data_IF_466018673767
#
_entry.id   IF_466018673767
#
_cell.length_a   1.000
_cell.length_b   1.000
_cell.length_c   1.000
_cell.angle_alpha   90.00
_cell.angle_beta   90.00
_cell.angle_gamma   90.00
#
_symmetry.space_group_name_H-M   'P 1'
#
loop_
_entity.id
_entity.type
_entity.pdbx_description
1 polymer ?
#
# COMPACT_ATOMS: atom_id res chain seq x y z
N UNK A 1 -5.26 -15.92 -2.05
CA UNK A 1 -5.15 -14.43 -2.56
C UNK A 1 -6.00 -13.71 -1.62
N UNK A 2 -5.17 -12.74 -0.87
CA UNK A 2 -5.51 -11.62 0.19
C UNK A 2 -6.00 -10.55 -0.89
N UNK A 3 -6.93 -10.16 -0.66
CA UNK A 3 -7.21 -8.19 -1.51
C UNK A 3 -7.60 -7.36 -0.33
N UNK A 4 -6.74 -6.53 0.01
CA UNK A 4 -6.89 -5.02 0.84
C UNK A 4 -7.03 -3.91 0.79
N UNK A 5 -8.68 -3.53 0.22
CA UNK A 5 -8.42 -1.87 -0.24
C UNK A 5 -7.93 -1.25 0.92
N UNK A 6 -6.58 -0.06 0.41
CA UNK A 6 -6.02 0.94 1.19
C UNK A 6 -6.47 2.12 0.52
N UNK A 7 -6.57 3.06 1.36
CA UNK A 7 -6.44 5.26 0.81
C UNK A 7 -5.16 5.44 0.98
N UNK A 8 -4.81 6.38 -0.30
CA UNK A 8 -3.55 6.92 0.30
C UNK A 8 -3.21 7.49 1.83
N UNK A 9 -2.01 7.43 1.65
CA UNK A 9 -1.13 7.14 3.27
C UNK A 9 -1.63 5.95 3.79
N UNK A 10 -2.48 5.05 3.40
CA UNK A 10 -2.60 3.90 4.33
C UNK A 10 -1.40 2.71 4.25
N UNK A 11 -1.01 2.21 4.84
CA UNK A 11 0.01 0.91 5.42
C UNK A 11 -0.53 -0.48 5.67
N UNK A 12 -0.10 -1.10 4.98
CA UNK A 12 -0.31 -2.79 4.67
C UNK A 12 1.02 -3.19 5.12
N UNK A 13 1.04 -4.08 6.48
CA UNK A 13 2.10 -4.63 6.75
C UNK A 13 2.24 -6.07 6.97
N UNK A 14 3.24 -6.50 5.95
CA UNK A 14 2.84 -8.07 5.55
C UNK A 14 4.93 -8.92 6.27
N UNK A 15 3.77 -9.78 7.31
CA UNK A 15 4.68 -10.45 7.93
C UNK A 15 5.18 -9.57 9.29
N UNK A 16 6.59 -9.40 10.03
CA UNK A 16 7.11 -8.65 10.91
C UNK A 16 8.09 -7.33 10.26
N UNK A 17 8.62 -7.57 9.40
CA UNK A 17 9.75 -7.03 9.23
C UNK A 17 9.56 -5.89 7.78
N UNK A 18 8.15 -6.21 7.33
CA UNK A 18 7.64 -5.15 5.76
C UNK A 18 6.47 -4.55 6.16
N UNK A 19 6.70 -3.23 5.74
CA UNK A 19 5.95 -2.00 5.81
C UNK A 19 5.46 -1.83 3.91
N UNK A 20 4.65 -1.55 3.94
CA UNK A 20 4.21 -1.28 2.39
C UNK A 20 3.41 -0.24 2.46
N UNK A 21 3.83 1.35 1.95
CA UNK A 21 2.77 2.25 2.08
C UNK A 21 2.57 2.60 0.71
N UNK A 22 1.14 3.13 0.70
CA UNK A 22 0.21 3.76 -0.78
C UNK A 22 0.20 5.20 -0.24
N UNK A 23 1.65 5.41 -0.88
CA UNK A 23 2.16 7.18 -1.23
C UNK A 23 1.69 8.28 -2.04
N UNK A 24 0.86 7.50 -3.00
CA UNK A 24 -0.41 8.38 -3.88
C UNK A 24 -0.95 7.47 -4.47
N UNK A 25 -1.82 7.85 -5.23
CA UNK A 25 -3.30 7.56 -6.22
C UNK A 25 -3.21 8.68 -7.23
N UNK A 26 -2.90 7.88 -8.39
CA UNK A 26 -3.37 9.02 -9.71
C UNK A 26 -3.77 8.07 -11.00
N UNK A 27 -4.93 8.56 -10.79
CA UNK A 27 -5.68 7.40 -12.02
C UNK A 27 -5.82 6.25 -11.52
N UNK A 28 -5.06 5.42 -12.82
CA UNK A 28 -4.44 3.98 -12.58
C UNK A 28 -3.03 3.39 -12.12
N UNK A 29 -2.79 4.88 -11.63
CA UNK A 29 -1.08 4.70 -11.18
C UNK A 29 -1.34 4.71 -10.01
N UNK A 30 -0.05 3.97 -9.05
CA UNK A 30 -0.38 3.87 -7.59
C UNK A 30 0.98 4.18 -7.25
N UNK A 31 1.90 4.69 -6.45
CA UNK A 31 3.01 4.58 -5.74
C UNK A 31 2.90 4.08 -4.84
N UNK A 32 4.12 3.08 -4.54
CA UNK A 32 4.12 2.38 -3.34
C UNK A 32 5.50 2.55 -2.71
N UNK A 33 5.66 2.90 -1.70
CA UNK A 33 6.64 2.58 -0.66
C UNK A 33 7.19 1.47 -0.16
N UNK A 34 8.21 0.93 0.33
CA UNK A 34 8.70 -0.26 0.63
C UNK A 34 9.43 0.09 2.50
#
# INVERSE_FOLDING_TARGET
MLVLSRKQSQRIRVGDSVIVTVVRVSGDKVRIGI
#
